data_IF_268304505732
#
_entry.id   IF_268304505732
#
_cell.length_a   1.000
_cell.length_b   1.000
_cell.length_c   1.000
_cell.angle_alpha   90.00
_cell.angle_beta   90.00
_cell.angle_gamma   90.00
#
_symmetry.space_group_name_H-M   'P 1'
#
loop_
_entity.id
_entity.type
_entity.pdbx_description
1 polymer ?
#
# COMPACT_ATOMS: atom_id res chain seq x y z
N UNK A 1 -31.81 -27.35 -11.55
CA UNK A 1 -32.01 -26.52 -12.99
C UNK A 1 -30.47 -25.55 -13.43
N UNK A 2 -30.10 -24.87 -14.10
CA UNK A 2 -29.12 -23.96 -13.96
C UNK A 2 -29.84 -22.61 -13.43
N UNK A 3 -31.32 -22.72 -13.70
CA UNK A 3 -31.88 -20.99 -13.16
C UNK A 3 -32.21 -21.07 -11.88
N UNK A 4 -32.76 -22.47 -11.11
CA UNK A 4 -32.57 -22.75 -9.87
C UNK A 4 -31.50 -22.76 -8.90
N UNK A 5 -29.78 -22.56 -9.70
CA UNK A 5 -28.95 -22.44 -9.11
C UNK A 5 -28.58 -21.03 -9.41
N UNK A 6 -28.71 -20.38 -10.18
CA UNK A 6 -28.27 -18.78 -10.36
C UNK A 6 -29.27 -17.80 -9.37
N UNK A 7 -30.36 -18.75 -9.22
CA UNK A 7 -31.73 -18.08 -8.27
C UNK A 7 -30.89 -17.98 -6.60
N UNK A 8 -31.04 -19.56 -6.33
CA UNK A 8 -30.08 -19.84 -5.11
C UNK A 8 -28.62 -18.68 -4.78
N UNK A 9 -27.93 -18.43 -5.92
CA UNK A 9 -26.90 -17.66 -5.58
C UNK A 9 -27.28 -15.92 -6.00
N UNK A 10 -28.39 -15.89 -6.42
CA UNK A 10 -28.82 -14.54 -6.33
C UNK A 10 -27.87 -14.02 -8.39
N UNK A 11 -27.43 -14.37 -8.67
CA UNK A 11 -26.42 -14.25 -9.75
C UNK A 11 -27.41 -14.80 -11.38
N UNK A 12 -27.40 -14.05 -12.28
CA UNK A 12 -27.63 -14.46 -13.70
C UNK A 12 -27.86 -15.87 -14.47
N UNK A 13 -28.37 -16.36 -14.99
CA UNK A 13 -28.44 -17.49 -15.36
C UNK A 13 -27.25 -17.18 -16.79
N UNK A 14 -27.63 -15.88 -17.55
CA UNK A 14 -26.10 -16.24 -18.20
C UNK A 14 -24.67 -15.87 -17.37
N UNK A 15 -24.94 -15.30 -16.26
CA UNK A 15 -23.04 -15.46 -15.74
C UNK A 15 -22.86 -16.99 -15.17
N UNK A 16 -24.02 -18.06 -14.67
CA UNK A 16 -23.51 -19.34 -14.05
C UNK A 16 -22.75 -19.84 -16.16
N UNK A 17 -23.99 -19.71 -17.08
CA UNK A 17 -22.87 -20.09 -18.00
C UNK A 17 -21.58 -19.66 -18.59
N UNK A 18 -21.61 -18.24 -18.59
CA UNK A 18 -20.34 -18.07 -19.00
C UNK A 18 -18.80 -18.41 -18.00
N UNK A 19 -19.63 -19.22 -16.84
CA UNK A 19 -18.41 -19.13 -15.90
C UNK A 19 -18.70 -20.52 -16.27
N UNK A 20 -19.28 -21.22 -16.55
CA UNK A 20 -18.93 -23.02 -16.78
C UNK A 20 -18.48 -23.06 -18.41
N UNK A 21 -18.58 -21.95 -19.16
CA UNK A 21 -17.75 -21.86 -20.36
C UNK A 21 -16.61 -21.45 -20.18
N UNK A 22 -16.00 -21.24 -19.01
CA UNK A 22 -14.68 -20.20 -18.61
C UNK A 22 -13.95 -21.52 -17.57
N UNK A 23 -14.78 -22.04 -17.20
CA UNK A 23 -14.25 -23.39 -16.43
C UNK A 23 -13.32 -23.38 -15.64
N UNK A 24 -11.81 -23.68 -17.08
CA UNK A 24 -10.69 -24.31 -16.85
C UNK A 24 -9.97 -22.59 -16.76
N UNK A 25 -10.19 -21.56 -17.40
CA UNK A 25 -9.32 -20.30 -17.46
C UNK A 25 -9.81 -20.09 -15.57
N UNK A 26 -10.88 -20.06 -15.29
CA UNK A 26 -10.56 -19.60 -14.02
C UNK A 26 -10.02 -20.74 -13.04
N UNK A 27 -10.08 -21.75 -12.62
CA UNK A 27 -9.47 -22.70 -12.22
C UNK A 27 -7.90 -22.01 -12.15
N UNK A 28 -7.45 -21.91 -13.51
CA UNK A 28 -6.11 -21.41 -13.66
C UNK A 28 -5.26 -20.05 -13.21
N UNK A 29 -6.68 -19.31 -13.33
CA UNK A 29 -6.08 -17.99 -12.57
C UNK A 29 -5.32 -17.75 -11.42
N UNK A 30 -3.98 -16.95 -11.29
CA UNK A 30 -3.86 -16.65 -9.53
C UNK A 30 -4.82 -16.29 -8.67
N UNK A 31 -4.71 -16.81 -7.91
CA UNK A 31 -5.75 -16.29 -6.56
C UNK A 31 -6.08 -15.15 -6.60
N UNK A 32 -5.11 -13.71 -7.09
CA UNK A 32 -4.86 -12.40 -7.10
C UNK A 32 -5.87 -11.82 -8.22
N UNK A 33 -6.15 -12.47 -9.31
CA UNK A 33 -6.55 -12.07 -10.72
C UNK A 33 -8.03 -11.56 -10.12
N UNK A 34 -8.91 -10.68 -10.25
CA UNK A 34 -10.28 -10.47 -10.29
C UNK A 34 -10.66 -10.33 -11.40
N UNK A 35 -10.02 -10.36 -12.79
CA UNK A 35 -10.68 -10.33 -13.93
C UNK A 35 -10.06 -11.15 -15.31
N UNK A 36 -10.77 -12.02 -15.22
CA UNK A 36 -9.90 -12.79 -16.78
C UNK A 36 -9.78 -12.15 -17.96
N UNK A 37 -10.30 -11.32 -18.41
CA UNK A 37 -10.52 -10.47 -19.44
C UNK A 37 -9.66 -9.10 -19.29
N UNK A 38 -8.13 -9.63 -19.77
CA UNK A 38 -6.44 -8.76 -19.99
C UNK A 38 -6.56 -7.25 -20.45
N UNK A 39 -7.93 -7.09 -20.52
CA UNK A 39 -8.38 -5.87 -21.67
C UNK A 39 -8.00 -5.73 -22.86
N UNK A 40 -8.30 -4.25 -23.74
CA UNK A 40 -7.99 -3.97 -24.83
C UNK A 40 -6.51 -4.24 -25.01
N UNK A 41 -5.96 -5.14 -26.48
CA UNK A 41 -4.54 -5.75 -27.06
C UNK A 41 -4.18 -3.98 -27.36
N UNK A 42 -2.67 -4.07 -27.48
CA UNK A 42 -1.71 -3.07 -27.71
C UNK A 42 -1.91 -2.68 -29.24
N UNK A 43 -2.14 -1.51 -29.54
CA UNK A 43 -2.00 -0.99 -31.19
C UNK A 43 -0.82 -1.34 -31.56
N UNK A 44 0.26 -1.50 -30.76
CA UNK A 44 1.33 -1.12 -31.67
C UNK A 44 2.72 -2.09 -30.40
N UNK A 45 2.44 -3.48 -30.40
CA UNK A 45 2.78 -4.30 -29.25
C UNK A 45 4.56 -3.87 -29.21
N UNK A 46 5.58 -4.47 -30.66
CA UNK A 46 6.48 -4.00 -29.87
C UNK A 46 6.75 -2.42 -29.91
N UNK A 47 6.48 -1.85 -30.46
CA UNK A 47 6.76 -0.42 -29.97
C UNK A 47 6.42 0.00 -28.38
N UNK A 48 5.38 -0.43 -27.87
CA UNK A 48 5.04 -0.33 -26.09
C UNK A 48 6.46 -0.96 -25.55
N UNK A 49 6.79 -2.50 -25.78
CA UNK A 49 8.07 -2.61 -25.16
C UNK A 49 8.94 -1.82 -25.28
N UNK A 50 9.41 -1.38 -26.36
CA UNK A 50 10.65 -0.49 -26.17
C UNK A 50 10.33 0.88 -25.52
N UNK A 51 9.18 1.49 -25.54
CA UNK A 51 8.76 2.34 -24.53
C UNK A 51 8.61 2.10 -23.36
N UNK A 52 8.17 0.61 -22.90
CA UNK A 52 8.36 0.33 -21.30
C UNK A 52 9.56 0.23 -20.68
N UNK A 53 10.63 -0.19 -21.38
CA UNK A 53 11.94 -0.65 -21.14
C UNK A 53 12.44 0.80 -20.65
N UNK A 54 12.26 1.78 -21.77
CA UNK A 54 12.79 3.43 -21.52
C UNK A 54 11.95 3.71 -20.46
N UNK A 55 10.78 3.47 -20.51
CA UNK A 55 10.23 4.17 -18.42
C UNK A 55 10.80 3.46 -17.79
N UNK A 56 11.22 2.21 -17.37
CA UNK A 56 11.58 1.32 -16.63
C UNK A 56 13.04 1.92 -16.30
N UNK A 57 13.65 2.25 -17.13
CA UNK A 57 15.29 2.76 -17.08
C UNK A 57 15.23 4.27 -16.74
N UNK A 58 14.49 4.91 -16.89
CA UNK A 58 13.93 6.25 -16.20
C UNK A 58 13.76 6.14 -14.38
N UNK A 59 12.62 5.28 -14.46
CA UNK A 59 12.05 4.60 -13.09
C UNK A 59 13.03 4.41 -12.08
N UNK A 60 14.50 3.56 -12.77
CA UNK A 60 15.41 3.11 -12.04
C UNK A 60 16.25 4.53 -11.28
N UNK A 61 16.36 5.16 -12.61
CA UNK A 61 17.32 6.35 -12.32
C UNK A 61 16.71 7.48 -10.65
N UNK A 62 15.37 6.94 -10.69
CA UNK A 62 14.50 8.14 -9.85
C UNK A 62 14.31 9.34 -10.90
N UNK A 63 13.95 9.40 -11.64
CA UNK A 63 13.76 10.38 -12.69
C UNK A 63 12.24 10.39 -13.12
N UNK A 64 11.25 11.29 -12.68
CA UNK A 64 10.14 11.53 -13.29
C UNK A 64 10.11 11.21 -14.65
N UNK A 65 8.42 10.57 -14.81
CA UNK A 65 8.13 9.97 -16.04
C UNK A 65 6.73 11.20 -16.12
N UNK A 66 6.95 11.70 -16.75
CA UNK A 66 5.05 12.78 -17.03
C UNK A 66 4.57 12.26 -18.15
N UNK A 67 3.30 12.09 -18.68
CA UNK A 67 2.11 11.76 -19.46
C UNK A 67 2.65 12.05 -21.02
N UNK A 68 3.77 13.81 -20.81
CA UNK A 68 3.93 14.07 -22.00
C UNK A 68 5.09 13.69 -22.72
N UNK A 69 6.00 13.14 -21.59
CA UNK A 69 7.77 12.50 -21.59
C UNK A 69 7.31 11.23 -22.84
N UNK A 70 6.27 10.36 -22.17
CA UNK A 70 6.00 8.82 -22.67
C UNK A 70 5.20 9.48 -24.54
N UNK A 71 4.52 10.04 -24.30
CA UNK A 71 3.89 10.91 -25.49
C UNK A 71 4.90 11.71 -26.59
N UNK A 72 5.90 11.82 -26.44
CA UNK A 72 7.14 12.48 -26.59
C UNK A 72 7.72 11.50 -27.55
N UNK A 73 8.08 10.63 -26.74
CA UNK A 73 9.14 9.01 -26.50
C UNK A 73 8.13 8.22 -27.40
N UNK A 74 7.17 7.98 -27.45
CA UNK A 74 6.30 7.32 -28.37
C UNK A 74 6.58 7.91 -29.94
N UNK A 75 5.93 8.85 -30.28
CA UNK A 75 6.08 9.64 -31.04
C UNK A 75 7.84 9.58 -32.13
N UNK A 76 8.75 9.79 -31.22
CA UNK A 76 10.10 9.39 -31.78
C UNK A 76 10.04 8.22 -32.29
N UNK A 77 9.77 7.01 -31.14
CA UNK A 77 9.78 6.04 -31.39
C UNK A 77 8.97 5.74 -32.63
N UNK A 78 7.93 5.92 -32.89
CA UNK A 78 7.29 5.97 -34.36
C UNK A 78 7.82 6.12 -35.29
N UNK A 79 8.74 7.21 -35.56
CA UNK A 79 9.35 7.39 -36.72
C UNK A 79 11.09 7.03 -36.92
N UNK A 80 10.87 6.05 -35.86
CA UNK A 80 12.05 5.17 -36.61
C UNK A 80 11.51 3.93 -37.91
N UNK A 81 12.78 4.21 -39.18
CA UNK A 81 12.72 2.88 -39.74
C UNK A 81 11.84 1.25 -39.54
N UNK A 82 12.58 1.00 -38.83
CA UNK A 82 11.70 -0.40 -37.92
C UNK A 82 10.36 -0.42 -37.55
N UNK A 83 10.16 0.82 -36.89
CA UNK A 83 8.92 1.09 -37.06
C UNK A 83 7.46 0.73 -38.05
N UNK A 84 8.19 1.98 -39.09
CA UNK A 84 7.58 2.47 -40.02
C UNK A 84 7.03 1.37 -40.95
N UNK A 85 8.23 0.56 -41.24
CA UNK A 85 8.35 -0.90 -41.83
C UNK A 85 7.22 -2.25 -41.26
N UNK A 86 7.76 -2.28 -40.40
CA UNK A 86 6.07 -2.94 -39.32
C UNK A 86 4.51 -2.21 -39.02
N UNK A 87 4.62 -0.90 -39.20
CA UNK A 87 3.11 -0.47 -38.80
C UNK A 87 2.95 0.85 -39.75
N UNK A 88 2.64 0.96 -41.34
CA UNK A 88 2.34 2.09 -41.94
C UNK A 88 1.31 2.96 -41.67
N UNK A 89 0.81 2.98 -41.06
CA UNK A 89 -0.03 4.30 -40.26
C UNK A 89 0.47 4.70 -39.03
N UNK A 90 1.59 4.02 -38.32
CA UNK A 90 1.93 4.50 -37.08
C UNK A 90 2.10 6.36 -37.16
N UNK A 91 2.61 6.66 -38.59
CA UNK A 91 3.16 8.61 -38.28
C UNK A 91 2.24 9.26 -38.03
N UNK A 92 0.62 8.67 -38.32
CA UNK A 92 -1.11 9.35 -38.03
C UNK A 92 -1.58 9.04 -37.06
N UNK A 93 -0.83 8.26 -35.71
CA UNK A 93 -1.22 8.48 -34.59
C UNK A 93 -0.83 9.43 -33.62
N UNK A 94 -1.67 10.05 -33.40
CA UNK A 94 -1.38 11.38 -32.76
C UNK A 94 -0.89 11.18 -31.21
N UNK A 95 -0.80 9.63 -30.76
CA UNK A 95 -0.30 9.42 -28.86
C UNK A 95 -1.09 10.28 -28.45
N UNK A 96 -2.18 10.04 -28.58
CA UNK A 96 -3.34 10.71 -27.39
C UNK A 96 -3.13 10.53 -25.82
N UNK A 97 -3.53 11.14 -25.10
CA UNK A 97 -3.28 10.95 -23.19
C UNK A 97 -4.18 9.91 -23.49
N UNK A 98 -5.33 9.27 -23.90
CA UNK A 98 -6.09 8.64 -23.38
C UNK A 98 -5.33 6.92 -24.30
N UNK A 99 -4.72 7.06 -25.33
CA UNK A 99 -3.47 5.92 -25.52
C UNK A 99 -2.38 6.02 -24.34
N UNK A 100 -1.54 6.87 -23.89
CA UNK A 100 -0.94 6.93 -22.85
C UNK A 100 -1.30 6.28 -21.65
N UNK A 101 -2.19 6.76 -21.34
CA UNK A 101 -3.31 5.70 -19.95
C UNK A 101 -3.52 4.77 -20.44
N UNK A 102 -4.03 4.25 -21.48
CA UNK A 102 -3.81 3.12 -21.90
C UNK A 102 -2.16 1.95 -21.75
N UNK A 103 -1.62 2.51 -22.39
CA UNK A 103 -0.45 1.80 -22.39
C UNK A 103 0.51 1.89 -20.88
N UNK A 104 0.21 3.17 -19.74
CA UNK A 104 0.39 2.56 -18.51
C UNK A 104 -0.06 1.38 -17.79
N UNK A 105 -1.51 1.46 -18.28
CA UNK A 105 -2.31 0.69 -17.36
C UNK A 105 -2.54 -0.74 -17.90
N UNK A 106 -1.80 -1.04 -19.35
CA UNK A 106 -1.27 -2.05 -19.70
C UNK A 106 -0.29 -2.75 -19.22
N UNK A 107 0.95 -1.78 -19.11
CA UNK A 107 2.16 -2.13 -18.20
C UNK A 107 2.19 -1.81 -16.50
N UNK A 108 0.99 -1.77 -16.51
CA UNK A 108 0.94 -1.59 -14.47
C UNK A 108 1.93 -0.48 -14.39
N UNK A 109 2.03 0.64 -15.10
CA UNK A 109 2.65 1.93 -14.10
C UNK A 109 1.87 3.02 -13.60
N UNK A 110 1.87 2.96 -12.69
CA UNK A 110 0.80 4.13 -11.88
C UNK A 110 1.44 5.72 -12.47
N UNK A 111 -0.11 6.29 -12.84
CA UNK A 111 0.31 7.79 -12.58
C UNK A 111 0.54 8.50 -11.66
N UNK A 112 1.20 8.03 -10.19
CA UNK A 112 1.72 8.30 -9.02
C UNK A 112 1.79 9.80 -8.81
N UNK A 113 1.17 10.89 -8.65
CA UNK A 113 1.60 11.78 -8.17
C UNK A 113 2.82 11.02 -6.72
N UNK A 114 4.03 12.02 -6.74
CA UNK A 114 4.94 11.61 -5.38
C UNK A 114 4.24 11.54 -4.30
N UNK A 115 4.10 10.54 -3.15
CA UNK A 115 4.52 10.80 -1.92
C UNK A 115 5.30 11.35 -2.09
N UNK A 116 5.90 12.73 -1.63
CA UNK A 116 7.58 13.09 -1.06
C UNK A 116 8.43 11.53 -0.91
N UNK A 117 8.62 11.36 -2.11
CA UNK A 117 10.18 10.19 -1.56
C UNK A 117 10.15 10.56 0.05
N UNK A 118 10.74 10.38 0.76
CA UNK A 118 11.49 10.56 1.83
C UNK A 118 12.72 11.29 1.43
N UNK A 119 13.14 12.08 1.90
CA UNK A 119 14.44 12.77 1.63
C UNK A 119 15.73 11.57 1.22
N UNK A 120 16.68 11.64 0.44
CA UNK A 120 17.93 10.76 0.88
C UNK A 120 18.29 10.91 2.36
N UNK A 121 18.26 10.70 3.07
CA UNK A 121 18.50 10.65 4.86
C UNK A 121 19.82 11.28 4.07
N UNK A 122 20.56 12.41 5.18
CA UNK A 122 21.25 12.84 5.27
C UNK A 122 23.16 12.10 5.64
N UNK A 123 23.77 12.37 4.84
CA UNK A 123 24.85 11.25 5.62
C UNK A 123 24.88 11.87 7.05
N UNK A 124 24.87 13.30 7.75
CA UNK A 124 24.70 13.75 8.73
C UNK A 124 23.73 13.34 10.07
N UNK A 125 23.01 12.49 9.65
CA UNK A 125 21.86 12.31 10.22
C UNK A 125 21.94 11.45 11.20
N UNK A 126 22.52 10.44 11.06
CA UNK A 126 23.40 9.68 12.75
C UNK A 126 24.14 10.89 13.62
N UNK A 127 24.88 11.39 13.42
CA UNK A 127 25.56 12.38 14.03
C UNK A 127 24.82 13.32 14.54
N UNK A 128 23.63 14.07 14.04
CA UNK A 128 22.52 15.55 14.55
C UNK A 128 21.74 14.32 15.08
N UNK A 129 21.05 12.93 14.88
CA UNK A 129 20.29 12.72 15.81
C UNK A 129 21.02 12.48 17.19
N UNK A 130 22.15 11.79 17.15
CA UNK A 130 23.24 11.80 18.39
C UNK A 130 23.31 12.99 19.40
N UNK A 131 23.67 14.08 18.74
CA UNK A 131 23.75 15.66 18.87
C UNK A 131 22.45 16.30 19.33
N UNK A 132 21.30 15.70 18.84
CA UNK A 132 19.97 16.26 19.65
C UNK A 132 19.51 15.52 20.65
N UNK A 133 19.93 13.90 20.68
CA UNK A 133 19.62 12.87 21.55
C UNK A 133 20.28 13.36 23.14
N UNK A 134 21.64 13.99 23.26
CA UNK A 134 22.78 14.30 23.76
C UNK A 134 22.20 16.12 24.09
N UNK A 135 21.63 17.00 23.64
CA UNK A 135 21.18 18.39 23.98
C UNK A 135 19.38 18.47 24.44
N UNK A 136 18.69 17.37 24.05
CA UNK A 136 17.35 16.98 24.49
C UNK A 136 17.41 17.04 26.18
N UNK A 137 17.24 17.93 26.65
CA UNK A 137 16.90 17.90 28.59
C UNK A 137 16.15 16.91 28.92
N UNK A 138 17.56 15.89 29.65
CA UNK A 138 16.61 15.14 30.27
C UNK A 138 15.58 15.06 31.54
N UNK A 139 14.62 15.45 30.87
CA UNK A 139 13.42 16.07 32.10
C UNK A 139 13.34 14.70 32.92
N UNK A 140 13.16 15.16 33.89
CA UNK A 140 12.57 13.91 34.92
C UNK A 140 11.23 13.88 34.47
N UNK A 141 10.64 12.60 33.91
CA UNK A 141 9.29 12.39 33.58
C UNK A 141 8.28 12.33 35.00
N UNK A 142 7.12 12.68 35.06
CA UNK A 142 6.14 12.41 36.45
C UNK A 142 6.25 11.27 36.34
N UNK A 143 5.88 10.83 37.95
CA UNK A 143 5.62 9.46 38.46
C UNK A 143 4.65 8.96 37.37
N UNK A 144 4.90 7.29 36.46
CA UNK A 144 3.58 7.28 36.00
C UNK A 144 3.73 7.30 34.72
N UNK A 145 4.40 8.07 34.32
CA UNK A 145 5.50 7.59 32.77
C UNK A 145 6.54 6.96 32.64
N UNK A 146 6.01 6.32 31.52
CA UNK A 146 6.93 4.84 30.97
C UNK A 146 7.11 5.52 29.55
N UNK A 147 8.74 5.80 29.72
CA UNK A 147 9.53 6.13 28.59
C UNK A 147 10.46 4.93 27.74
N UNK A 148 10.36 4.43 27.11
CA UNK A 148 11.14 3.29 26.51
C UNK A 148 11.40 3.42 24.65
N UNK A 149 12.50 2.90 24.65
CA UNK A 149 13.10 3.58 22.87
C UNK A 149 14.02 1.99 22.42
N UNK A 150 14.03 1.74 20.94
CA UNK A 150 14.52 1.15 20.72
C UNK A 150 15.36 1.40 19.66
N UNK A 151 16.81 0.51 19.01
CA UNK A 151 17.49 1.10 18.01
C UNK A 151 16.45 1.55 16.64
N UNK A 152 15.76 0.88 16.20
CA UNK A 152 15.13 0.94 15.09
C UNK A 152 14.17 2.11 15.27
N UNK A 153 13.69 2.64 16.73
CA UNK A 153 13.17 3.82 16.77
C UNK A 153 10.97 3.71 16.42
N UNK A 154 10.92 2.41 15.87
CA UNK A 154 9.27 1.94 15.77
C UNK A 154 9.73 0.73 16.61
N UNK A 155 8.22 1.20 16.81
CA UNK A 155 7.01 -0.27 18.00
C UNK A 155 7.07 -1.73 17.30
N UNK A 156 7.74 -2.50 17.47
CA UNK A 156 8.13 -3.74 17.14
C UNK A 156 7.09 -5.00 18.41
N UNK A 157 7.34 -6.28 18.05
CA UNK A 157 6.87 -6.97 19.00
C UNK A 157 6.99 -7.29 20.41
N UNK A 158 8.27 -7.18 19.85
CA UNK A 158 9.24 -6.83 21.86
C UNK A 158 8.81 -6.02 22.59
N UNK A 159 8.60 -4.41 21.65
CA UNK A 159 8.11 -3.36 22.47
C UNK A 159 6.46 -3.72 22.85
N UNK A 160 5.82 -4.31 21.74
CA UNK A 160 4.43 -4.30 22.16
C UNK A 160 4.33 -5.45 23.39
N UNK A 161 4.79 -6.55 23.45
CA UNK A 161 4.54 -7.45 24.40
C UNK A 161 5.21 -6.46 25.89
N UNK A 162 6.39 -6.02 25.88
CA UNK A 162 6.48 -5.01 27.06
C UNK A 162 5.82 -4.05 27.57
N UNK A 163 5.23 -3.67 26.65
CA UNK A 163 3.72 -2.49 26.73
C UNK A 163 2.83 -3.13 27.16
N UNK A 164 2.36 -4.41 26.73
CA UNK A 164 1.30 -5.62 27.92
C UNK A 164 1.40 -5.61 28.67
N UNK A 165 2.40 -5.98 29.26
CA UNK A 165 2.81 -6.37 30.17
C UNK A 165 2.84 -5.28 31.58
N UNK A 166 3.51 -4.29 31.39
CA UNK A 166 4.12 -3.32 31.95
C UNK A 166 2.99 -1.90 32.18
N UNK A 167 2.26 -1.91 30.99
CA UNK A 167 1.08 -0.79 31.10
C UNK A 167 0.05 -1.21 30.73
N UNK A 168 -1.02 -2.06 30.04
CA UNK A 168 -1.81 -2.39 29.09
C UNK A 168 -2.60 -3.38 30.87
N UNK A 169 -1.72 -4.02 31.59
CA UNK A 169 -2.21 -4.75 32.37
C UNK A 169 -2.26 -4.45 33.67
N UNK A 170 -1.94 -3.11 34.29
CA UNK A 170 -1.94 -2.53 35.27
C UNK A 170 -3.15 -1.41 35.37
N UNK A 171 -4.66 -1.61 34.41
CA UNK A 171 -5.79 -1.09 34.36
C UNK A 171 -6.72 -1.46 35.20
N UNK A 172 -6.28 -2.67 35.62
CA UNK A 172 -6.78 -3.46 36.27
C UNK A 172 -6.22 -4.04 37.31
N UNK A 173 -7.08 -3.72 38.72
CA UNK A 173 -6.90 -4.50 40.02
C UNK A 173 -5.87 -6.16 39.93
N UNK A 174 -5.16 -6.48 40.32
CA UNK A 174 -4.41 -8.00 40.53
C UNK A 174 -5.84 -8.52 40.04
N UNK A 175 -6.91 -8.58 41.26
CA UNK A 175 -7.87 -9.49 41.16
C UNK A 175 -8.98 -10.02 39.89
N UNK A 176 -9.14 -8.84 39.56
CA UNK A 176 -10.47 -8.83 37.97
C UNK A 176 -9.55 -8.68 36.75
N UNK A 177 -9.55 -9.56 35.64
CA UNK A 177 -9.13 -9.92 34.70
C UNK A 177 -10.23 -9.83 33.95
N UNK A 178 -10.88 -8.51 33.76
CA UNK A 178 -11.83 -8.64 32.95
C UNK A 178 -11.84 -8.55 31.49
N UNK A 179 -12.70 -8.65 30.87
CA UNK A 179 -12.75 -9.08 29.48
C UNK A 179 -12.55 -7.56 29.08
N UNK A 180 -12.02 -7.39 28.04
CA UNK A 180 -11.45 -6.02 27.42
C UNK A 180 -11.62 -5.77 25.61
N UNK A 181 -11.98 -5.21 25.30
CA UNK A 181 -11.93 -4.65 23.91
C UNK A 181 -10.60 -3.68 23.54
N UNK A 182 -9.41 -3.53 22.87
CA UNK A 182 -8.57 -2.56 22.41
C UNK A 182 -8.52 -2.54 20.90
N UNK A 183 -8.42 -1.30 21.09
CA UNK A 183 -9.07 -0.30 19.51
C UNK A 183 -7.27 0.31 19.10
N UNK A 184 -6.80 -0.07 18.33
CA UNK A 184 -5.54 -0.03 17.04
C UNK A 184 -5.39 0.16 16.18
N UNK A 185 -4.25 0.60 15.24
CA UNK A 185 -4.14 1.16 14.19
C UNK A 185 -3.76 -0.08 13.34
N UNK A 186 -3.56 -0.19 12.28
CA UNK A 186 -3.58 -1.26 11.29
C UNK A 186 -1.39 -1.71 11.28
N UNK A 187 -0.84 -1.04 12.18
CA UNK A 187 0.42 -1.03 12.33
C UNK A 187 0.80 -2.45 12.14
N UNK A 188 2.11 -2.69 11.55
CA UNK A 188 2.22 -4.18 11.33
C UNK A 188 2.69 -4.64 12.68
N UNK A 189 3.44 -3.80 13.58
CA UNK A 189 4.38 -4.46 14.69
C UNK A 189 3.22 -4.68 15.86
N UNK A 190 2.03 -4.53 15.74
CA UNK A 190 0.60 -4.39 16.49
C UNK A 190 -0.26 -6.16 16.08
N UNK A 191 0.59 -5.99 14.81
CA UNK A 191 -0.85 -7.40 14.51
C UNK A 191 0.04 -8.95 14.21
N UNK A 192 1.51 -8.67 14.72
CA UNK A 192 2.15 -10.13 14.98
C UNK A 192 1.25 -10.83 15.86
N UNK A 193 1.77 -12.30 15.71
CA UNK A 193 0.78 -13.62 16.16
C UNK A 193 1.00 -13.39 17.36
N UNK A 194 2.48 -13.29 17.89
CA UNK A 194 2.80 -13.54 19.82
C UNK A 194 2.16 -11.94 20.07
N UNK A 195 1.87 -10.71 19.56
CA UNK A 195 1.23 -9.93 20.24
C UNK A 195 -0.36 -10.28 20.44
N UNK A 196 -1.14 -10.87 19.18
CA UNK A 196 -2.42 -11.29 18.99
C UNK A 196 -2.60 -12.21 20.46
N UNK A 197 -1.80 -13.23 20.26
CA UNK A 197 -1.43 -14.21 21.55
C UNK A 197 -1.72 -13.54 23.10
N UNK A 198 -0.45 -12.78 23.24
CA UNK A 198 -0.61 -12.28 24.33
C UNK A 198 -1.79 -11.32 25.22
N UNK A 199 -2.33 -10.68 24.12
CA UNK A 199 -3.54 -10.01 23.86
C UNK A 199 -4.68 -10.89 24.45
N UNK A 200 -5.01 -12.17 23.82
CA UNK A 200 -5.42 -13.10 24.35
C UNK A 200 -5.65 -13.69 25.84
N UNK A 201 -4.21 -14.03 26.08
CA UNK A 201 -3.92 -14.63 27.62
C UNK A 201 -4.33 -13.22 28.67
N UNK A 202 -4.58 -12.44 28.25
CA UNK A 202 -4.91 -11.25 28.67
C UNK A 202 -5.91 -11.06 28.71
N UNK A 203 -6.85 -11.63 28.12
CA UNK A 203 -8.75 -11.53 27.87
C UNK A 203 -8.97 -10.23 27.08
N UNK A 204 -8.19 -9.69 26.18
CA UNK A 204 -8.30 -8.80 25.93
C UNK A 204 -8.83 -9.33 23.68
N UNK A 205 -9.71 -8.58 23.52
CA UNK A 205 -9.84 -8.53 22.35
C UNK A 205 -9.37 -7.24 21.33
N UNK A 206 -8.68 -7.58 20.43
CA UNK A 206 -8.26 -6.68 19.60
C UNK A 206 -9.01 -5.95 18.02
N UNK A 207 -9.30 -4.75 18.01
CA UNK A 207 -9.92 -4.63 16.89
C UNK A 207 -9.11 -3.42 16.44
N UNK A 208 -8.72 -3.25 15.28
CA UNK A 208 -8.08 -3.07 14.03
C UNK A 208 -8.50 -1.97 13.16
N UNK A 209 -8.16 -0.42 13.39
CA UNK A 209 -9.28 0.54 12.57
C UNK A 209 -7.91 0.27 11.25
N UNK A 210 -8.91 0.21 9.99
CA UNK A 210 -8.57 0.14 8.60
C UNK A 210 -7.43 1.05 8.28
N UNK A 211 -6.66 0.81 7.36
CA UNK A 211 -5.55 2.25 6.57
C UNK A 211 -6.89 2.99 6.03
N UNK A 212 -5.93 4.08 6.28
CA UNK A 212 -6.08 5.65 5.99
C UNK A 212 -7.73 6.31 6.72
N UNK A 213 -8.14 5.71 7.70
CA UNK A 213 -9.22 5.90 8.86
C UNK A 213 -8.70 6.29 10.13
N UNK A 214 -7.34 6.23 10.63
CA UNK A 214 -6.85 6.70 11.86
C UNK A 214 -7.12 8.28 11.83
N UNK A 215 -7.40 9.06 11.21
CA UNK A 215 -7.46 10.89 11.21
C UNK A 215 -8.90 10.90 11.40
N UNK A 216 -9.70 9.61 11.30
CA UNK A 216 -11.57 9.58 11.83
C UNK A 216 -11.71 9.18 12.69
N UNK A 217 -10.88 7.78 12.61
CA UNK A 217 -11.66 6.48 13.38
C UNK A 217 -10.80 6.32 15.16
N UNK A 218 -9.83 6.94 15.03
CA UNK A 218 -8.45 6.71 16.03
C UNK A 218 -8.68 8.44 17.28
N UNK A 219 -9.61 8.00 18.35
CA UNK A 219 -9.63 9.22 18.99
C UNK A 219 -8.71 10.08 20.05
N UNK A 220 -7.73 8.72 20.21
CA UNK A 220 -6.47 9.82 20.44
C UNK A 220 -5.95 10.48 19.52
N UNK A 221 -5.81 10.27 18.28
CA UNK A 221 -5.13 10.94 16.88
C UNK A 221 -5.91 12.15 16.71
N UNK A 222 -7.38 12.46 16.97
CA UNK A 222 -8.17 12.87 16.23
C UNK A 222 -8.65 14.39 17.34
N UNK A 223 -8.42 13.83 18.69
CA UNK A 223 -8.90 14.63 19.85
C UNK A 223 -7.65 14.96 20.48
N UNK A 224 -6.90 13.93 20.91
CA UNK A 224 -5.58 14.21 21.86
C UNK A 224 -4.63 14.80 21.47
N UNK A 225 -4.34 13.96 20.49
CA UNK A 225 -2.85 14.18 19.68
C UNK A 225 -3.15 15.62 18.79
N UNK A 226 -3.58 16.01 18.01
CA UNK A 226 -4.36 17.31 17.30
C UNK A 226 -3.74 18.43 17.95
N UNK A 227 -3.63 18.29 19.57
CA UNK A 227 -3.56 19.52 19.63
C UNK A 227 -2.18 19.66 20.11
N UNK A 228 -1.52 18.80 20.20
CA UNK A 228 0.53 18.53 19.89
C UNK A 228 1.19 18.69 18.38
N UNK A 229 -0.04 18.44 17.55
CA UNK A 229 0.33 18.55 16.02
C UNK A 229 0.36 19.81 15.30
N UNK A 230 -1.05 20.75 15.87
CA UNK A 230 -1.60 21.98 14.91
C UNK A 230 -0.74 23.15 15.65
N UNK A 231 0.57 22.96 15.86
CA UNK A 231 1.37 24.28 15.92
C UNK A 231 2.48 24.08 14.85
#
# INVERSE_FOLDING_TARGET
>A
SKRSTAEKFNITPKQLREWIKKKQELKNAPPCVRRLNIGGRAKYPLLEVDLKTWVKSLRSRQKIVSRYMVKTKASQLAKQPRFLSLYPMINECKWSYKWVDGFMRRNNFSNRRRTTVAQRLPEDLEPKRDEFLMNVPRQVFPSGIVVRTNRSGYMNSDEMIFWIENIWNRRAPLSINPRSLLVLDAFSGHLTDSVKNRFNEKNTNMAVIPEGLTKKLQPLDVYINKSFKDK
#
